data_IF_349260827900
#
_entry.id   IF_349260827900
#
_cell.length_a   1.000
_cell.length_b   1.000
_cell.length_c   1.000
_cell.angle_alpha   90.00
_cell.angle_beta   90.00
_cell.angle_gamma   90.00
#
_symmetry.space_group_name_H-M   'P 1'
#
loop_
_entity.id
_entity.type
_entity.pdbx_description
1 polymer ?
#
# COMPACT_ATOMS: atom_id res chain seq x y z
N UNK A 1 6.54 40.05 -3.13
CA UNK A 1 5.31 39.25 -3.53
C UNK A 1 5.26 38.11 -3.59
N UNK A 2 5.10 37.49 -2.33
CA UNK A 2 4.98 35.84 -2.90
C UNK A 2 3.26 35.77 -3.71
N UNK A 3 3.41 35.26 -4.45
CA UNK A 3 2.09 35.08 -5.51
C UNK A 3 1.29 33.65 -4.62
N UNK A 4 0.84 33.68 -3.62
CA UNK A 4 -0.82 32.94 -3.45
C UNK A 4 -1.14 32.25 -4.48
N UNK A 5 -0.59 31.48 -5.50
CA UNK A 5 -1.42 30.57 -6.12
C UNK A 5 -2.40 30.02 -5.73
N UNK A 6 -3.86 30.52 -5.62
CA UNK A 6 -5.65 29.85 -4.97
C UNK A 6 -5.17 28.64 -5.55
N UNK A 7 -4.44 27.78 -5.37
CA UNK A 7 -4.96 26.06 -6.13
C UNK A 7 -6.29 25.74 -5.78
N UNK A 8 -6.95 26.53 -7.48
CA UNK A 8 -8.49 25.56 -6.61
C UNK A 8 -8.43 24.55 -6.97
N UNK A 9 -8.38 23.44 -5.56
CA UNK A 9 -9.03 21.79 -5.22
C UNK A 9 -10.20 21.75 -4.72
N UNK A 10 -10.88 22.47 -5.64
CA UNK A 10 -12.66 22.10 -5.09
C UNK A 10 -13.11 20.66 -5.18
N UNK A 11 -12.08 19.97 -5.60
CA UNK A 11 -12.26 18.50 -4.98
C UNK A 11 -11.36 18.21 -4.09
N UNK A 12 -12.13 18.81 -2.83
CA UNK A 12 -11.49 18.73 -1.13
C UNK A 12 -10.87 17.43 -1.10
N UNK A 13 -9.18 17.96 -0.57
CA UNK A 13 -8.23 17.11 0.01
C UNK A 13 -9.36 16.10 1.45
N UNK A 14 -9.59 15.09 1.30
CA UNK A 14 -10.21 14.19 2.30
C UNK A 14 -10.09 14.79 3.66
N UNK A 15 -10.75 15.03 4.31
CA UNK A 15 -10.92 15.52 5.81
C UNK A 15 -9.98 14.25 6.53
N UNK A 16 -8.98 15.06 7.48
CA UNK A 16 -8.42 13.94 8.11
C UNK A 16 -9.13 13.27 9.48
N UNK A 17 -10.65 13.06 9.41
CA UNK A 17 -11.71 12.38 9.82
C UNK A 17 -12.03 11.24 8.69
N UNK A 18 -11.96 11.04 7.62
CA UNK A 18 -13.12 10.06 6.63
C UNK A 18 -11.90 8.81 7.25
N UNK A 19 -12.07 8.02 8.14
CA UNK A 19 -11.29 6.66 8.47
C UNK A 19 -11.70 5.71 7.72
N UNK A 20 -12.85 5.95 7.22
CA UNK A 20 -13.19 5.22 6.04
C UNK A 20 -11.86 4.69 4.83
N UNK A 21 -11.45 5.50 4.21
CA UNK A 21 -10.56 5.81 3.25
C UNK A 21 -9.65 4.85 3.26
N UNK A 22 -8.66 4.25 4.25
CA UNK A 22 -8.02 3.35 4.17
C UNK A 22 -8.93 1.68 4.12
N UNK A 23 -10.11 1.45 3.99
CA UNK A 23 -10.60 0.04 4.08
C UNK A 23 -10.51 -0.28 2.93
N UNK A 24 -10.88 -1.45 2.63
CA UNK A 24 -11.13 -2.15 1.44
C UNK A 24 -13.08 -2.21 1.02
N UNK A 25 -13.13 -1.47 -0.27
CA UNK A 25 -13.98 -1.53 -0.42
C UNK A 25 -14.42 -2.85 -1.42
N UNK A 26 -16.26 -3.22 -1.45
CA UNK A 26 -16.42 -4.05 -2.20
C UNK A 26 -15.72 -4.56 -3.37
N UNK A 27 -15.37 -3.79 -4.04
CA UNK A 27 -14.52 -4.07 -5.12
C UNK A 27 -12.83 -4.52 -5.42
N UNK A 28 -12.46 -4.62 -3.67
CA UNK A 28 -11.34 -5.63 -3.40
C UNK A 28 -9.91 -4.69 -3.52
N UNK A 29 -10.43 -3.28 -3.74
CA UNK A 29 -9.09 -2.46 -3.61
C UNK A 29 -9.51 -1.25 -2.19
N UNK A 30 -8.39 -0.87 -1.95
CA UNK A 30 -8.01 0.16 -0.98
C UNK A 30 -9.34 1.30 -1.56
N UNK A 31 -10.53 1.69 -0.37
CA UNK A 31 -10.83 3.02 -1.16
C UNK A 31 -10.04 4.15 -1.53
N UNK A 32 -9.15 4.40 -1.18
CA UNK A 32 -8.24 5.66 -1.20
C UNK A 32 -8.00 4.69 -2.58
N UNK A 33 -7.77 3.60 -3.05
CA UNK A 33 -7.00 3.02 -4.65
C UNK A 33 -8.48 3.11 -5.55
N UNK A 34 -9.36 2.48 -4.90
CA UNK A 34 -10.67 2.28 -6.26
C UNK A 34 -11.14 3.58 -6.90
N UNK A 35 -10.78 3.99 -8.13
CA UNK A 35 -11.33 3.98 -9.12
C UNK A 35 -12.87 4.62 -9.22
N UNK A 36 -13.46 3.34 -8.65
CA UNK A 36 -15.07 3.36 -8.99
C UNK A 36 -15.48 4.14 -6.95
N UNK A 37 -14.51 4.53 -6.06
CA UNK A 37 -14.92 4.90 -5.27
C UNK A 37 -14.42 6.12 -5.33
N UNK A 38 -13.37 6.79 -5.55
CA UNK A 38 -12.93 7.85 -6.01
C UNK A 38 -12.81 8.12 -7.11
N UNK A 39 -14.01 8.32 -8.24
CA UNK A 39 -14.07 8.99 -9.47
C UNK A 39 -13.60 10.15 -9.76
N UNK A 40 -12.73 11.17 -10.64
CA UNK A 40 -13.02 12.34 -11.12
C UNK A 40 -13.67 12.17 -12.34
N UNK A 41 -14.30 13.94 -12.72
CA UNK A 41 -15.27 13.96 -13.31
C UNK A 41 -14.31 13.61 -15.17
N UNK A 42 -12.80 13.51 -15.18
CA UNK A 42 -12.46 13.36 -16.28
C UNK A 42 -12.31 11.88 -16.60
N UNK A 43 -13.15 11.05 -16.09
CA UNK A 43 -13.25 9.44 -15.78
C UNK A 43 -11.75 8.75 -15.40
N UNK A 44 -10.84 9.44 -14.84
CA UNK A 44 -9.62 8.90 -13.94
C UNK A 44 -10.08 8.94 -12.64
N UNK A 45 -9.25 7.94 -11.97
CA UNK A 45 -9.20 8.26 -10.27
C UNK A 45 -8.74 9.61 -10.33
N UNK A 46 -8.91 10.31 -8.79
CA UNK A 46 -8.91 11.68 -8.55
C UNK A 46 -7.16 12.13 -8.42
N UNK A 47 -6.42 10.87 -7.83
CA UNK A 47 -4.91 11.38 -7.39
C UNK A 47 -4.37 10.67 -8.76
N UNK A 48 -4.77 9.83 -9.65
CA UNK A 48 -4.34 9.94 -10.68
C UNK A 48 -4.63 10.80 -12.16
N UNK A 49 -5.12 11.48 -11.71
CA UNK A 49 -5.98 12.67 -12.85
C UNK A 49 -5.05 13.88 -12.96
N UNK A 50 -4.24 14.16 -13.61
CA UNK A 50 -3.09 15.21 -14.13
C UNK A 50 -4.24 16.33 -14.22
N UNK A 51 -5.50 16.47 -14.66
CA UNK A 51 -6.05 17.89 -14.42
C UNK A 51 -6.64 18.16 -13.32
N UNK A 52 -6.76 17.08 -12.31
CA UNK A 52 -6.91 17.11 -10.70
C UNK A 52 -5.93 17.92 -10.14
N UNK A 53 -4.71 17.03 -9.73
CA UNK A 53 -3.87 16.73 -9.06
C UNK A 53 -2.22 16.85 -9.33
N UNK A 54 -2.25 17.54 -10.99
CA UNK A 54 -0.92 17.30 -11.61
C UNK A 54 -0.36 19.19 -11.56
N UNK A 55 0.48 19.03 -11.61
CA UNK A 55 1.37 20.50 -11.65
C UNK A 55 1.95 20.99 -12.68
N UNK A 56 2.16 22.58 -13.24
CA UNK A 56 2.15 23.22 -14.52
C UNK A 56 2.83 22.19 -15.45
N UNK A 57 3.84 21.64 -15.24
CA UNK A 57 4.70 20.72 -15.95
C UNK A 57 4.32 19.94 -16.74
N UNK A 58 2.63 19.29 -16.82
CA UNK A 58 1.74 18.61 -16.96
C UNK A 58 1.71 17.20 -16.93
N UNK A 59 2.29 17.20 -16.17
CA UNK A 59 2.85 15.69 -14.73
C UNK A 59 2.07 15.56 -13.59
N UNK A 60 1.91 14.55 -12.95
CA UNK A 60 1.27 14.11 -11.77
C UNK A 60 2.18 14.53 -10.48
N UNK A 61 1.91 15.99 -9.87
CA UNK A 61 3.25 16.37 -8.73
C UNK A 61 3.62 15.38 -8.53
N UNK A 62 3.25 14.39 -7.63
CA UNK A 62 4.50 12.97 -7.44
C UNK A 62 5.68 12.86 -8.28
N UNK A 63 5.28 13.10 -10.01
CA UNK A 63 6.11 12.40 -10.42
C UNK A 63 6.82 13.50 -11.54
N UNK A 64 6.96 14.75 -10.65
CA UNK A 64 7.34 15.60 -11.22
C UNK A 64 8.74 15.82 -10.64
N UNK A 65 9.89 15.94 -11.55
CA UNK A 65 11.30 15.96 -10.77
C UNK A 65 11.50 17.70 -10.68
N UNK A 66 10.99 18.20 -11.60
CA UNK A 66 10.96 20.21 -10.94
C UNK A 66 10.06 20.16 -9.64
N UNK A 67 9.39 19.70 -9.42
CA UNK A 67 8.18 19.59 -8.30
C UNK A 67 8.95 19.13 -7.14
N UNK A 68 9.05 17.99 -7.29
CA UNK A 68 9.29 17.04 -6.01
C UNK A 68 10.82 16.31 -6.83
N UNK A 69 12.08 17.53 -6.91
CA UNK A 69 13.70 17.18 -6.70
C UNK A 69 13.83 15.82 -5.76
N UNK A 70 14.71 15.00 -6.23
CA UNK A 70 15.45 14.04 -5.15
C UNK A 70 17.02 14.45 -5.11
N UNK A 71 17.55 14.35 -3.80
CA UNK A 71 18.95 14.73 -4.19
C UNK A 71 20.06 13.50 -4.05
N UNK A 72 18.97 12.36 -4.72
CA UNK A 72 20.03 11.19 -5.03
C UNK A 72 19.94 11.26 -6.58
N UNK A 73 19.25 12.18 -7.23
CA UNK A 73 19.58 11.67 -8.63
C UNK A 73 17.49 11.57 -8.77
N UNK A 74 17.00 12.04 -9.89
CA UNK A 74 15.81 11.86 -10.35
C UNK A 74 14.37 12.45 -9.85
N UNK A 75 13.40 11.70 -9.76
CA UNK A 75 12.11 12.22 -8.60
C UNK A 75 12.46 11.71 -7.72
N UNK A 76 11.89 12.20 -6.39
CA UNK A 76 11.74 11.64 -5.10
C UNK A 76 10.58 9.86 -5.16
N UNK A 77 10.16 10.11 -6.13
CA UNK A 77 9.17 9.05 -5.74
C UNK A 77 9.34 7.36 -6.23
N UNK A 78 10.41 8.00 -7.22
CA UNK A 78 11.36 6.49 -7.86
C UNK A 78 12.59 5.97 -6.98
N UNK A 79 12.89 6.96 -6.16
CA UNK A 79 13.91 6.84 -5.31
C UNK A 79 14.44 5.84 -4.10
N UNK A 80 14.77 4.58 -4.87
CA UNK A 80 15.00 3.55 -3.40
C UNK A 80 15.53 4.00 -2.32
N UNK A 81 16.31 4.89 -2.35
CA UNK A 81 17.07 5.55 -1.16
C UNK A 81 15.50 6.36 0.06
N UNK A 82 15.07 7.10 -0.88
CA UNK A 82 13.79 7.67 -0.40
C UNK A 82 12.50 7.07 0.14
N UNK A 83 12.50 5.57 -0.59
CA UNK A 83 11.02 4.77 -0.80
C UNK A 83 11.01 4.47 0.89
N UNK A 84 9.59 4.71 1.21
CA UNK A 84 9.56 4.53 2.52
C UNK A 84 9.84 2.70 3.07
N UNK A 85 11.34 3.05 3.93
CA UNK A 85 11.42 1.55 3.98
C UNK A 85 10.43 0.79 4.90
N UNK A 86 9.82 -0.26 4.71
CA UNK A 86 8.72 -1.21 5.39
C UNK A 86 8.95 -1.06 6.32
N UNK A 87 8.39 -1.47 7.47
CA UNK A 87 9.02 -2.00 8.59
C UNK A 87 8.63 -3.38 8.67
N UNK A 88 9.25 -4.18 8.87
CA UNK A 88 8.83 -5.58 9.21
C UNK A 88 7.78 -5.91 9.60
N UNK A 89 6.92 -6.67 8.56
CA UNK A 89 5.34 -7.14 9.47
C UNK A 89 5.66 -7.71 10.48
N UNK A 90 5.23 -7.30 11.46
CA UNK A 90 4.91 -8.60 12.63
C UNK A 90 4.42 -10.00 12.08
N UNK A 91 4.95 -10.74 11.48
CA UNK A 91 4.12 -12.03 11.60
C UNK A 91 4.18 -12.43 12.93
N UNK A 92 2.66 -12.19 13.70
CA UNK A 92 1.90 -12.88 14.74
C UNK A 92 2.25 -14.29 14.23
N UNK A 93 3.14 -15.03 15.38
CA UNK A 93 2.71 -16.55 15.46
C UNK A 93 1.45 -16.88 15.19
N UNK A 94 0.22 -17.94 14.24
CA UNK A 94 -0.91 -18.25 14.00
C UNK A 94 -0.86 -18.70 15.48
N UNK A 95 -1.94 -18.62 16.82
CA UNK A 95 -2.83 -19.53 17.32
C UNK A 95 -2.89 -20.38 17.00
N UNK A 96 -2.66 -21.46 17.48
CA UNK A 96 -3.17 -23.15 17.52
C UNK A 96 -3.00 -23.81 16.70
N UNK A 97 -1.36 -24.30 16.26
CA UNK A 97 -1.20 -25.34 16.16
C UNK A 97 -0.07 -26.08 17.38
N UNK A 98 -1.13 -26.94 17.92
CA UNK A 98 -0.23 -28.27 18.77
C UNK A 98 0.60 -28.76 18.04
N UNK A 99 2.16 -28.53 17.68
CA UNK A 99 2.96 -29.66 17.48
C UNK A 99 2.39 -31.05 17.83
N UNK A 100 2.06 -31.68 16.92
CA UNK A 100 1.53 -33.27 16.65
C UNK A 100 3.14 -33.60 17.12
N UNK A 101 3.33 -34.10 18.26
CA UNK A 101 4.43 -35.07 19.01
C UNK A 101 4.03 -36.06 18.17
N UNK A 102 5.20 -36.58 16.92
CA UNK A 102 5.81 -37.96 16.80
C UNK A 102 6.06 -38.72 17.58
N UNK A 103 4.72 -39.31 18.00
CA UNK A 103 4.79 -40.39 19.05
C UNK A 103 5.85 -41.74 18.46
N UNK A 104 7.17 -41.59 19.34
CA UNK A 104 7.83 -42.63 19.21
C UNK A 104 7.39 -43.80 19.16
N UNK A 105 6.68 -44.80 18.11
CA UNK A 105 6.76 -45.89 18.19
C UNK A 105 7.72 -46.99 19.01
N UNK A 106 6.86 -47.51 19.66
CA UNK A 106 7.44 -48.63 20.10
C UNK A 106 7.44 -49.11 19.86
N UNK A 107 8.01 -49.67 19.14
CA UNK A 107 7.86 -51.31 18.09
C UNK A 107 8.03 -52.77 19.23
N UNK A 108 7.13 -52.89 19.85
CA UNK A 108 6.36 -53.83 20.25
C UNK A 108 6.43 -54.86 19.80
N UNK A 109 7.75 -56.17 20.30
CA UNK A 109 8.32 -57.08 19.78
C UNK A 109 6.79 -58.53 19.65
N UNK A 110 7.47 -58.53 18.15
CA UNK A 110 6.57 -59.82 17.94
C UNK A 110 8.16 -60.87 17.00
N UNK A 111 8.65 -61.59 17.70
CA UNK A 111 9.06 -62.67 17.04
C UNK A 111 9.47 -64.06 18.22
N UNK A 112 8.56 -64.80 17.88
CA UNK A 112 8.31 -66.05 18.27
C UNK A 112 8.44 -66.96 17.58
N UNK A 113 9.67 -67.85 17.41
CA UNK A 113 9.71 -69.44 16.19
C UNK A 113 10.87 -70.29 16.77
N UNK A 114 10.33 -71.19 17.62
CA UNK A 114 11.04 -72.27 18.00
C UNK A 114 11.71 -72.89 17.06
N UNK A 115 13.02 -73.52 17.39
CA UNK A 115 13.56 -74.55 17.04
C UNK A 115 14.81 -74.94 18.55
#
# INVERSE_FOLDING_TARGET
>A
RRATLVRGREYGRWSRGDRDMGKRCSHGKRKDSCATCNPCPHGKRRDSCVACVGCPHGKLERFCAECRPCPHGGVKYWCAECAPKRSPRRRLPRPGREPEEQERFTIRGHFGLDD
#
